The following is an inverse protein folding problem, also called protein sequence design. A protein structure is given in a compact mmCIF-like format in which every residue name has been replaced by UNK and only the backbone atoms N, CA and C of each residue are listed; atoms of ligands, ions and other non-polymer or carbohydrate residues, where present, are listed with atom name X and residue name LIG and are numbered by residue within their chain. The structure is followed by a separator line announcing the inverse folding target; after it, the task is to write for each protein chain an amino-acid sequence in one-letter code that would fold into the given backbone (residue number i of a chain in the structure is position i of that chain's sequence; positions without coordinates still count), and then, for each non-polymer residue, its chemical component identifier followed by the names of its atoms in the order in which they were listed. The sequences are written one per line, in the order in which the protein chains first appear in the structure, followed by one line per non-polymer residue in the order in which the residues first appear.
data_IF_972987457413
#
_entry.id   IF_972987457413
#
_cell.length_a   1.000
_cell.length_b   1.000
_cell.length_c   1.000
_cell.angle_alpha   90.00
_cell.angle_beta   90.00
_cell.angle_gamma   90.00
#
_symmetry.space_group_name_H-M   'P 1'
#
loop_
_entity.id
_entity.type
_entity.pdbx_description
1 polymer ?
#
# COMPACT_ATOMS: atom_id res chain seq x y z
N UNK A 1 -7.05 -21.08 52.81
CA UNK A 1 -5.71 -21.71 52.05
C UNK A 1 -5.81 -21.50 50.28
N UNK A 2 -6.02 -20.33 50.25
CA UNK A 2 -6.35 -20.12 48.71
C UNK A 2 -4.70 -20.53 48.02
N UNK A 3 -4.63 -21.40 46.52
CA UNK A 3 -4.05 -21.63 45.91
C UNK A 3 -3.76 -20.43 45.00
N UNK A 4 -3.06 -19.44 44.87
CA UNK A 4 -2.33 -18.68 44.05
C UNK A 4 -1.83 -20.08 42.94
N UNK A 5 -3.17 -20.27 41.32
CA UNK A 5 -2.58 -20.53 40.55
C UNK A 5 -1.62 -19.16 39.71
N UNK A 6 -0.10 -19.68 39.44
CA UNK A 6 0.55 -18.63 38.48
C UNK A 6 0.67 -19.77 37.69
N UNK A 7 -0.09 -18.98 36.71
CA UNK A 7 0.24 -19.21 35.17
C UNK A 7 1.39 -19.16 34.59
N UNK A 8 2.91 -19.66 35.26
CA UNK A 8 4.27 -19.58 34.73
C UNK A 8 3.55 -19.67 33.20
N UNK A 9 3.15 -19.24 32.34
CA UNK A 9 4.01 -18.56 30.60
C UNK A 9 5.35 -18.53 30.90
N UNK A 10 6.11 -19.61 30.86
CA UNK A 10 7.37 -19.17 30.23
C UNK A 10 7.30 -18.72 29.00
N UNK A 11 7.67 -17.34 28.96
CA UNK A 11 7.57 -16.39 27.44
C UNK A 11 8.95 -17.96 26.75
N UNK A 12 8.28 -18.52 25.76
CA UNK A 12 9.12 -19.33 25.38
C UNK A 12 10.15 -18.83 24.12
N UNK A 13 11.31 -18.22 24.23
CA UNK A 13 11.99 -17.68 23.54
C UNK A 13 12.37 -18.35 22.06
N UNK A 14 12.30 -18.08 21.20
CA UNK A 14 12.02 -18.77 20.08
C UNK A 14 13.31 -18.04 18.77
N UNK A 15 14.12 -18.97 18.73
CA UNK A 15 14.85 -18.52 17.16
C UNK A 15 14.09 -19.06 15.97
N UNK A 16 13.54 -17.77 15.35
CA UNK A 16 13.20 -18.15 13.83
C UNK A 16 13.71 -17.36 12.88
N UNK A 17 13.68 -18.76 12.24
CA UNK A 17 14.43 -18.12 10.90
C UNK A 17 13.44 -17.94 9.62
N UNK A 18 13.78 -16.79 8.72
CA UNK A 18 13.15 -16.01 7.89
C UNK A 18 13.88 -15.71 6.66
N UNK A 19 13.41 -16.49 5.57
CA UNK A 19 13.78 -16.33 4.69
C UNK A 19 13.40 -15.15 3.38
N UNK A 20 14.46 -13.95 3.20
CA UNK A 20 14.52 -12.86 2.59
C UNK A 20 13.89 -11.73 3.33
N UNK A 21 15.13 -10.86 2.68
CA UNK A 21 15.11 -9.12 3.70
C UNK A 21 14.47 -8.44 2.88
N UNK A 22 13.18 -8.81 2.13
CA UNK A 22 12.62 -7.50 1.68
C UNK A 22 11.24 -7.22 2.84
N UNK A 23 10.56 -6.50 2.94
CA UNK A 23 9.43 -6.01 3.60
C UNK A 23 8.96 -6.44 4.38
N UNK A 24 8.40 -7.55 4.03
CA UNK A 24 7.73 -8.63 4.67
C UNK A 24 8.19 -9.42 5.78
N UNK A 25 9.71 -10.10 5.53
CA UNK A 25 10.69 -10.53 6.13
C UNK A 25 11.24 -9.47 7.46
N UNK A 26 11.81 -8.52 6.72
CA UNK A 26 12.17 -6.91 7.68
C UNK A 26 11.03 -6.99 8.92
N UNK A 27 9.93 -6.85 8.45
CA UNK A 27 8.87 -6.29 9.24
C UNK A 27 8.33 -7.22 9.99
N UNK A 28 8.30 -8.84 9.46
CA UNK A 28 8.04 -10.20 10.64
C UNK A 28 9.29 -10.28 11.68
N UNK A 29 10.67 -9.93 11.38
CA UNK A 29 11.75 -10.07 12.15
C UNK A 29 11.52 -8.47 13.15
N UNK A 30 11.16 -7.91 13.08
CA UNK A 30 10.86 -6.31 13.75
C UNK A 30 10.08 -7.01 14.90
N UNK A 31 9.07 -7.19 14.37
CA UNK A 31 8.22 -7.73 14.97
C UNK A 31 8.51 -8.80 15.58
N UNK A 32 8.72 -9.85 15.78
CA UNK A 32 9.65 -11.25 16.30
C UNK A 32 10.27 -10.31 17.38
N UNK A 33 11.23 -8.91 17.50
CA UNK A 33 12.18 -9.01 18.76
C UNK A 33 11.33 -8.24 19.40
N UNK A 34 10.66 -7.64 18.81
CA UNK A 34 9.43 -6.82 20.04
C UNK A 34 8.56 -7.65 20.98
N UNK A 35 8.75 -9.12 20.90
CA UNK A 35 7.92 -9.62 21.42
C UNK A 35 8.89 -10.75 21.89
N UNK A 36 10.25 -10.43 22.42
CA UNK A 36 11.30 -11.41 22.86
C UNK A 36 12.29 -12.53 22.51
N UNK A 37 11.58 -12.19 20.54
CA UNK A 37 12.25 -13.84 20.24
C UNK A 37 13.23 -13.29 18.87
N UNK A 38 13.82 -14.12 18.99
CA UNK A 38 15.68 -13.91 18.08
C UNK A 38 14.96 -14.27 16.48
N UNK A 39 14.80 -13.79 15.83
CA UNK A 39 15.12 -13.25 14.46
C UNK A 39 16.44 -13.51 14.14
N UNK A 40 16.64 -14.35 12.88
CA UNK A 40 17.30 -14.72 12.15
C UNK A 40 17.14 -14.66 10.11
N UNK A 41 16.94 -13.30 9.88
CA UNK A 41 16.89 -13.26 8.52
C UNK A 41 17.75 -13.60 7.91
N UNK A 42 17.59 -14.52 6.83
CA UNK A 42 18.29 -14.27 5.52
C UNK A 42 18.13 -13.72 3.87
N UNK A 43 19.01 -13.10 3.50
CA UNK A 43 19.28 -12.75 1.99
C UNK A 43 19.88 -13.41 0.85
N UNK A 44 18.89 -13.99 0.12
CA UNK A 44 20.14 -14.68 -0.84
C UNK A 44 20.88 -13.74 -1.51
N UNK A 45 20.80 -12.31 -1.65
CA UNK A 45 21.26 -10.99 -2.94
C UNK A 45 22.23 -10.63 -1.52
N UNK A 46 22.97 -9.35 -2.05
CA UNK A 46 23.62 -8.35 -1.59
C UNK A 46 22.86 -7.15 -1.32
N UNK A 47 21.65 -6.85 -1.74
CA UNK A 47 20.75 -5.76 -1.23
C UNK A 47 19.52 -6.36 -0.39
N UNK A 48 19.10 -5.37 0.32
CA UNK A 48 17.90 -5.41 1.30
C UNK A 48 16.80 -4.89 0.25
N UNK A 49 15.65 -5.33 0.72
CA UNK A 49 14.22 -4.32 0.00
C UNK A 49 13.04 -5.18 -0.58
N UNK A 50 13.79 -6.47 -1.64
CA UNK A 50 13.47 -7.48 -2.11
C UNK A 50 12.49 -6.39 -3.50
N UNK A 51 11.53 -6.50 -3.42
CA UNK A 51 10.71 -5.50 -4.55
C UNK A 51 11.25 -3.95 -4.28
N UNK A 52 11.32 -3.24 -3.41
CA UNK A 52 11.89 -2.02 -3.27
C UNK A 52 13.16 -1.76 -3.38
N UNK A 53 14.15 -3.00 -3.49
CA UNK A 53 15.52 -2.80 -4.03
C UNK A 53 15.58 -1.76 -5.13
N UNK A 54 17.38 -1.56 -4.58
CA UNK A 54 17.85 0.00 -5.29
C UNK A 54 19.00 -0.62 -5.57
N UNK A 55 19.91 -0.36 -6.31
CA UNK A 55 21.44 -0.32 -6.60
C UNK A 55 21.87 1.14 -7.38
N UNK A 56 23.15 0.79 -7.15
CA UNK A 56 24.23 1.94 -7.67
C UNK A 56 24.72 1.68 -9.08
N UNK A 57 24.81 2.69 -9.76
CA UNK A 57 25.31 2.39 -11.43
C UNK A 57 26.61 2.75 -10.85
N UNK A 58 27.51 2.63 -11.91
CA UNK A 58 28.69 2.95 -12.38
C UNK A 58 29.59 4.63 -11.43
N UNK A 59 28.33 5.42 -11.99
CA UNK A 59 28.64 7.02 -11.62
C UNK A 59 27.84 7.28 -10.06
N UNK A 60 27.20 6.33 -9.24
CA UNK A 60 26.97 5.86 -7.82
C UNK A 60 25.90 6.85 -7.91
N UNK A 61 24.68 6.66 -8.97
CA UNK A 61 23.15 7.24 -8.58
C UNK A 61 22.29 6.01 -8.35
N UNK A 62 21.72 5.96 -7.43
CA UNK A 62 20.48 5.15 -6.86
C UNK A 62 20.00 5.23 -8.53
N UNK A 63 19.53 3.71 -8.90
CA UNK A 63 17.91 3.30 -9.70
C UNK A 63 17.43 2.40 -8.76
N UNK A 64 15.92 2.41 -9.50
CA UNK A 64 14.85 1.19 -8.43
C UNK A 64 14.24 0.71 -9.66
N UNK A 65 13.97 -0.37 -9.42
CA UNK A 65 13.29 -1.26 -10.27
C UNK A 65 11.70 -0.34 -10.40
N UNK A 66 11.22 0.36 -10.01
CA UNK A 66 10.09 1.09 -10.23
C UNK A 66 9.80 2.47 -8.92
N UNK A 67 9.47 3.20 -9.63
CA UNK A 67 8.48 4.14 -8.33
C UNK A 67 7.47 3.71 -7.22
N UNK A 68 8.49 3.63 -6.45
CA UNK A 68 8.25 3.16 -5.14
C UNK A 68 7.37 4.65 -4.08
N UNK A 69 5.69 4.69 -3.79
CA UNK A 69 5.49 5.36 -3.81
C UNK A 69 4.63 4.92 -2.76
N UNK A 70 4.08 6.18 -0.87
CA UNK A 70 4.22 6.18 0.16
C UNK A 70 2.34 6.87 0.08
N UNK A 71 1.41 6.28 0.58
CA UNK A 71 0.40 6.66 0.92
C UNK A 71 -0.11 7.03 2.02
N UNK A 72 -0.80 7.96 2.31
CA UNK A 72 -1.73 8.35 3.70
C UNK A 72 -2.62 7.07 4.21
N UNK A 73 -3.13 6.16 3.19
CA UNK A 73 -3.81 5.35 3.05
C UNK A 73 -3.04 3.66 3.10
N UNK A 74 -2.10 3.99 4.16
CA UNK A 74 -0.89 2.78 4.13
C UNK A 74 -1.24 3.12 6.11
N UNK A 75 -1.81 2.29 6.78
CA UNK A 75 -1.87 3.11 7.89
C UNK A 75 -0.55 2.03 9.08
N UNK A 76 -0.50 0.50 8.00
CA UNK A 76 0.75 -0.38 8.84
C UNK A 76 2.04 0.26 8.66
N UNK A 77 2.00 0.68 7.43
CA UNK A 77 3.85 1.20 6.64
C UNK A 77 3.88 2.56 7.81
N UNK A 78 2.97 3.43 7.86
CA UNK A 78 3.07 4.74 8.71
C UNK A 78 3.42 4.43 9.83
N UNK A 79 2.55 3.61 10.69
CA UNK A 79 2.98 2.98 11.89
C UNK A 79 4.57 2.65 11.76
N UNK A 80 5.16 1.65 11.18
CA UNK A 80 5.96 1.00 10.58
C UNK A 80 7.59 2.28 11.12
N UNK A 81 7.11 3.48 10.03
CA UNK A 81 8.03 4.48 9.88
C UNK A 81 7.90 5.01 11.39
N UNK A 82 6.95 5.32 12.23
CA UNK A 82 6.91 6.06 13.25
C UNK A 82 7.76 5.11 14.46
N UNK A 83 7.35 3.65 14.27
CA UNK A 83 8.06 3.22 15.76
C UNK A 83 9.58 2.63 15.29
N UNK A 84 9.82 2.90 13.60
CA UNK A 84 11.64 3.18 13.51
C UNK A 84 12.04 4.33 14.01
N UNK A 85 11.12 5.41 13.78
CA UNK A 85 11.65 6.99 14.33
C UNK A 85 12.26 7.68 12.70
N UNK A 86 11.60 7.50 12.02
CA UNK A 86 12.27 7.47 10.18
C UNK A 86 10.53 8.40 9.93
N UNK A 87 9.52 8.91 9.98
CA UNK A 87 8.86 9.51 9.74
C UNK A 87 9.40 10.90 9.01
N UNK A 88 9.80 11.76 9.31
CA UNK A 88 10.73 12.75 8.26
C UNK A 88 11.00 12.18 7.30
N UNK A 89 11.77 10.98 6.95
CA UNK A 89 11.77 10.58 5.55
C UNK A 89 10.98 10.84 4.68
N UNK A 90 9.81 10.68 4.81
CA UNK A 90 8.86 10.96 4.11
C UNK A 90 8.25 12.00 3.62
N UNK A 91 8.62 12.65 2.17
CA UNK A 91 8.02 13.91 1.49
C UNK A 91 7.23 13.90 0.77
N UNK A 92 6.08 14.31 1.95
CA UNK A 92 4.74 14.86 1.13
C UNK A 92 4.63 15.56 0.15
N UNK A 93 3.72 15.34 -0.89
CA UNK A 93 3.64 15.92 -1.80
C UNK A 93 2.22 16.46 -2.61
N UNK A 94 1.92 17.33 -2.25
CA UNK A 94 0.41 17.62 -3.87
C UNK A 94 0.39 16.92 -5.16
N UNK A 95 0.13 16.03 -5.16
CA UNK A 95 -0.52 15.31 -6.15
C UNK A 95 -1.83 15.59 -7.31
N UNK A 96 -1.21 15.52 -8.75
CA UNK A 96 -2.83 14.47 -9.89
C UNK A 96 -2.69 13.66 -10.07
N UNK A 97 -3.55 12.97 -10.46
CA UNK A 97 -3.39 12.03 -10.81
C UNK A 97 -4.27 12.14 -12.60
N UNK A 98 -3.46 11.56 -13.28
CA UNK A 98 -3.68 12.32 -14.79
C UNK A 98 -3.77 10.56 -15.78
N UNK A 99 -4.51 10.69 -16.90
CA UNK A 99 -5.06 9.56 -17.36
C UNK A 99 -5.43 10.27 -18.61
N UNK A 100 -4.87 9.32 -19.52
CA UNK A 100 -4.92 9.32 -21.01
C UNK A 100 -6.50 8.62 -21.14
N UNK A 101 -7.58 9.77 -22.11
CA UNK A 101 -8.60 9.67 -22.55
C UNK A 101 -8.39 8.00 -24.01
N UNK A 102 -8.86 6.33 -23.52
CA UNK A 102 -8.63 5.66 -24.25
C UNK A 102 -10.08 6.24 -25.82
N UNK A 103 -11.25 6.73 -25.70
CA UNK A 103 -11.77 7.27 -25.94
C UNK A 103 -11.70 8.26 -27.01
N UNK A 104 -10.37 9.44 -26.62
CA UNK A 104 -9.60 10.46 -27.33
C UNK A 104 -8.61 10.50 -27.32
N UNK A 105 -8.22 9.44 -28.47
CA UNK A 105 -6.74 9.25 -28.50
C UNK A 105 -5.83 10.60 -28.49
N UNK A 106 -5.13 11.15 -27.27
CA UNK A 106 -3.83 12.35 -27.78
C UNK A 106 -4.20 13.28 -26.67
N UNK A 107 -5.92 13.09 -25.73
CA UNK A 107 -6.71 13.50 -25.13
C UNK A 107 -6.01 13.54 -23.50
N UNK A 108 -6.13 13.95 -22.45
CA UNK A 108 -5.92 13.59 -20.89
C UNK A 108 -6.76 13.81 -20.15
N UNK A 109 -7.37 13.41 -19.09
CA UNK A 109 -8.57 13.92 -17.66
C UNK A 109 -7.19 14.05 -16.56
N UNK A 110 -7.32 15.13 -15.47
CA UNK A 110 -6.78 15.08 -14.38
C UNK A 110 -7.68 15.23 -13.42
N UNK A 111 -7.28 14.62 -11.94
CA UNK A 111 -7.67 14.94 -10.89
C UNK A 111 -6.83 15.29 -10.58
N UNK A 112 -7.59 16.60 -9.49
CA UNK A 112 -6.44 17.25 -8.23
C UNK A 112 -7.27 17.19 -7.33
N UNK A 113 -6.48 16.91 -6.33
CA UNK A 113 -6.64 16.17 -4.88
C UNK A 113 -6.50 17.65 -4.00
N UNK A 114 -7.32 18.06 -3.64
CA UNK A 114 -7.16 19.15 -2.57
C UNK A 114 -6.69 18.83 -1.51
N UNK A 115 -5.73 20.24 -0.85
CA UNK A 115 -5.20 19.48 0.77
C UNK A 115 -6.45 19.89 1.71
N UNK A 116 -7.69 18.82 1.87
CA UNK A 116 -8.70 18.81 2.90
C UNK A 116 -8.71 17.73 3.31
N UNK A 117 -8.55 17.44 4.24
CA UNK A 117 -9.47 16.05 5.02
C UNK A 117 -10.09 15.01 3.97
N UNK A 118 -10.14 13.86 3.82
CA UNK A 118 -10.96 12.77 2.99
C UNK A 118 -12.18 12.77 4.24
N UNK A 119 -13.37 12.47 3.71
CA UNK A 119 -13.78 12.12 2.47
C UNK A 119 -13.68 13.03 1.64
N UNK A 120 -13.79 14.62 1.80
CA UNK A 120 -14.12 15.15 1.02
C UNK A 120 -13.16 16.44 -0.02
N UNK A 121 -11.94 15.59 -0.16
CA UNK A 121 -10.86 15.77 -1.28
C UNK A 121 -10.90 15.20 -2.11
N UNK A 122 -11.34 13.72 -1.70
CA UNK A 122 -11.70 12.44 -2.98
C UNK A 122 -12.41 13.31 -3.73
N UNK A 123 -13.77 13.18 -3.02
CA UNK A 123 -15.34 13.60 -3.88
C UNK A 123 -15.50 14.83 -4.61
N UNK A 124 -14.34 16.10 -3.84
CA UNK A 124 -14.35 17.35 -4.96
C UNK A 124 -13.26 17.00 -6.14
N UNK A 125 -11.94 15.94 -5.92
CA UNK A 125 -11.66 15.27 -6.80
C UNK A 125 -12.65 14.94 -7.99
N UNK A 126 -13.31 13.84 -7.73
CA UNK A 126 -13.86 13.50 -8.45
C UNK A 126 -14.85 14.65 -9.23
N UNK A 127 -16.01 14.87 -8.64
CA UNK A 127 -17.06 15.93 -9.11
C UNK A 127 -16.44 17.28 -9.74
N UNK A 128 -14.91 18.01 -9.37
CA UNK A 128 -14.37 18.79 -10.58
C UNK A 128 -13.76 18.11 -11.60
N UNK A 129 -13.62 16.67 -12.09
CA UNK A 129 -13.28 16.61 -13.32
C UNK A 129 -14.50 16.17 -13.97
N UNK A 130 -14.65 16.94 -15.43
CA UNK A 130 -16.03 17.15 -15.90
C UNK A 130 -15.16 16.92 -17.52
N UNK A 131 -14.10 16.18 -17.78
CA UNK A 131 -13.51 15.39 -19.32
C UNK A 131 -13.86 14.20 -19.00
N UNK A 132 -13.86 13.47 -18.37
CA UNK A 132 -13.30 12.06 -18.41
C UNK A 132 -14.70 11.49 -17.65
N UNK A 133 -15.25 11.56 -16.74
CA UNK A 133 -16.86 11.05 -16.83
C UNK A 133 -18.09 11.77 -16.75
N UNK A 134 -19.23 11.61 -17.31
CA UNK A 134 -20.44 12.02 -17.16
C UNK A 134 -21.47 11.91 -15.35
N UNK A 135 -21.78 12.98 -15.12
CA UNK A 135 -22.73 13.48 -14.46
C UNK A 135 -22.90 11.78 -14.09
N UNK A 136 -23.60 11.29 -14.86
CA UNK A 136 -24.45 9.97 -15.11
C UNK A 136 -23.83 8.67 -14.31
N UNK A 137 -22.50 8.56 -15.13
CA UNK A 137 -21.76 8.08 -14.35
C UNK A 137 -20.94 8.46 -13.32
N UNK A 138 -20.62 9.07 -12.75
CA UNK A 138 -20.13 9.50 -11.51
C UNK A 138 -21.02 9.27 -10.34
N UNK A 139 -22.61 9.48 -10.47
CA UNK A 139 -23.87 9.19 -9.82
C UNK A 139 -23.97 7.61 -9.33
N UNK A 140 -23.88 7.03 -10.68
CA UNK A 140 -23.71 5.09 -10.47
C UNK A 140 -22.42 4.91 -9.82
N UNK A 141 -21.29 5.25 -10.14
CA UNK A 141 -20.36 4.30 -9.45
C UNK A 141 -20.23 4.97 -7.83
N UNK A 142 -20.72 6.30 -7.42
CA UNK A 142 -20.76 6.79 -6.38
C UNK A 142 -21.83 5.81 -6.17
N UNK A 143 -23.05 5.08 -6.08
CA UNK A 143 -23.94 4.80 -5.35
C UNK A 143 -23.49 3.01 -5.47
N UNK A 144 -22.94 2.80 -5.95
CA UNK A 144 -22.74 1.44 -6.19
C UNK A 144 -21.25 1.39 -5.09
N UNK A 145 -20.49 2.16 -4.87
CA UNK A 145 -19.38 2.37 -3.50
C UNK A 145 -20.26 2.19 -2.62
N UNK A 146 -21.72 2.66 -2.02
CA UNK A 146 -22.02 2.62 -0.88
C UNK A 146 -21.88 1.74 -0.07
N UNK A 147 -22.32 0.93 -0.45
CA UNK A 147 -22.04 -0.60 0.42
C UNK A 147 -20.77 -1.12 0.52
N UNK A 148 -19.94 -0.71 -0.29
CA UNK A 148 -18.63 -0.84 0.47
C UNK A 148 -17.83 0.14 1.66
N UNK A 149 -18.64 1.50 1.45
CA UNK A 149 -18.33 2.29 2.13
C UNK A 149 -18.78 1.95 3.59
N UNK A 150 -20.21 1.42 3.51
CA UNK A 150 -20.82 1.53 5.12
C UNK A 150 -20.71 0.29 5.48
N UNK A 151 -20.48 -0.56 4.57
CA UNK A 151 -20.95 -2.17 5.35
C UNK A 151 -19.09 -2.21 5.96
N UNK A 152 -18.10 -1.69 5.72
CA UNK A 152 -16.66 -1.85 5.71
C UNK A 152 -16.17 -3.47 5.36
N UNK A 153 -15.27 -4.18 6.03
CA UNK A 153 -14.50 -5.17 5.99
C UNK A 153 -15.07 -6.53 5.27
N UNK A 154 -16.57 -6.74 6.00
CA UNK A 154 -17.64 -7.87 5.87
C UNK A 154 -18.06 -7.55 4.64
N UNK A 155 -18.10 -6.51 4.15
CA UNK A 155 -18.54 -6.44 2.84
C UNK A 155 -17.68 -6.93 1.68
N UNK A 156 -16.17 -6.10 1.90
CA UNK A 156 -15.57 -6.65 1.05
C UNK A 156 -14.87 -8.26 1.01
N UNK A 157 -14.74 -8.53 2.05
CA UNK A 157 -14.86 -10.12 1.94
C UNK A 157 -15.51 -10.83 1.17
N UNK A 158 -16.65 -10.45 1.05
CA UNK A 158 -17.52 -10.98 0.35
C UNK A 158 -17.37 -11.08 -1.44
N UNK A 159 -16.82 -10.06 -1.53
CA UNK A 159 -16.58 -9.49 -2.95
C UNK A 159 -15.18 -10.45 -3.61
N UNK A 160 -14.49 -11.06 -2.72
CA UNK A 160 -13.53 -11.57 -3.34
C UNK A 160 -13.23 -12.47 -4.12
N UNK A 161 -14.26 -13.18 -4.03
CA UNK A 161 -14.26 -13.73 -5.32
C UNK A 161 -14.79 -13.35 -6.79
N UNK A 162 -15.38 -11.90 -6.92
CA UNK A 162 -15.17 -11.78 -8.16
C UNK A 162 -14.29 -10.27 -8.53
N UNK A 163 -14.39 -10.88 -10.40
CA UNK A 163 -13.53 -9.20 -10.75
C UNK A 163 -14.32 -8.20 -10.23
N UNK A 164 -12.97 -7.34 -10.93
CA UNK A 164 -13.33 -5.93 -10.66
C UNK A 164 -14.69 -5.41 -11.64
N UNK A 165 -14.35 -6.07 -13.23
CA UNK A 165 -15.49 -5.81 -14.05
C UNK A 165 -16.58 -6.69 -13.76
N UNK A 166 -16.71 -7.83 -13.23
CA UNK A 166 -17.81 -8.61 -12.44
C UNK A 166 -18.78 -7.38 -11.87
N UNK A 167 -17.70 -6.95 -10.42
CA UNK A 167 -18.57 -6.03 -9.56
C UNK A 167 -19.25 -4.65 -10.03
N UNK A 168 -18.76 -4.41 -11.11
CA UNK A 168 -19.02 -3.07 -11.51
C UNK A 168 -20.56 -3.66 -12.74
N UNK A 169 -20.51 -4.86 -13.22
CA UNK A 169 -21.96 -5.44 -13.83
C UNK A 169 -22.51 -5.13 -13.14
N UNK A 170 -22.74 -5.59 -11.78
CA UNK A 170 -23.54 -6.52 -10.72
C UNK A 170 -24.30 -4.64 -10.37
N UNK A 171 -23.48 -3.67 -10.09
CA UNK A 171 -23.85 -2.76 -9.68
C UNK A 171 -24.52 -1.50 -10.51
N UNK A 172 -24.72 -2.46 -12.11
CA UNK A 172 -25.39 -1.25 -13.20
C UNK A 172 -24.33 -0.02 -13.58
N UNK A 173 -22.96 -0.24 -13.40
CA UNK A 173 -21.99 0.36 -13.08
C UNK A 173 -21.36 1.08 -14.76
N UNK A 174 -21.79 1.67 -15.81
CA UNK A 174 -21.33 1.74 -17.27
C UNK A 174 -19.61 1.36 -17.68
N UNK A 175 -19.78 0.34 -18.51
CA UNK A 175 -18.63 -0.23 -19.03
C UNK A 175 -17.43 1.11 -19.50
N UNK A 176 -17.84 2.36 -20.04
CA UNK A 176 -16.74 3.45 -19.83
C UNK A 176 -16.54 3.87 -18.59
N UNK A 177 -17.12 3.45 -17.17
CA UNK A 177 -15.99 3.95 -15.98
C UNK A 177 -14.87 2.76 -15.99
N UNK A 178 -15.06 1.57 -16.28
CA UNK A 178 -13.77 0.80 -16.07
C UNK A 178 -12.51 1.14 -17.77
N UNK A 179 -13.36 1.28 -18.59
CA UNK A 179 -12.19 1.81 -19.66
C UNK A 179 -11.75 3.08 -19.53
N UNK A 180 -11.93 3.72 -18.73
CA UNK A 180 -11.76 5.57 -18.85
C UNK A 180 -10.46 5.36 -17.84
N UNK A 181 -11.24 4.76 -16.70
CA UNK A 181 -10.18 4.97 -14.97
C UNK A 181 -9.84 3.76 -14.50
N UNK A 182 -10.32 2.34 -14.63
CA UNK A 182 -9.94 1.11 -13.99
C UNK A 182 -9.13 0.31 -14.99
N UNK A 183 -9.35 0.50 -15.80
CA UNK A 183 -8.25 -0.22 -16.73
C UNK A 183 -6.44 -0.01 -16.57
N UNK A 184 -6.75 1.67 -16.31
CA UNK A 184 -5.10 2.32 -16.29
C UNK A 184 -4.80 2.11 -14.48
N UNK A 185 -6.04 1.89 -13.45
CA UNK A 185 -5.63 2.71 -12.43
C UNK A 185 -5.53 0.86 -11.87
N UNK A 186 -6.07 -0.13 -12.21
CA UNK A 186 -5.94 -1.46 -11.59
C UNK A 186 -4.27 -2.08 -12.51
N UNK A 187 -3.63 -2.01 -13.17
CA UNK A 187 -2.62 -2.18 -13.71
C UNK A 187 -1.56 -1.42 -13.20
N UNK A 188 -1.56 -0.21 -13.05
CA UNK A 188 -0.97 0.85 -12.67
C UNK A 188 -0.43 -0.03 -11.21
N UNK A 189 -1.51 0.10 -10.04
CA UNK A 189 -1.45 -0.21 -9.17
C UNK A 189 -0.53 -1.88 -8.55
N UNK A 190 -1.77 -2.36 -9.43
CA UNK A 190 -1.48 -4.09 -9.27
C UNK A 190 -0.87 -4.77 -10.72
N UNK A 191 -0.53 -4.57 -11.25
CA UNK A 191 -0.06 -5.12 -12.70
C UNK A 191 -1.15 -6.53 -13.58
N UNK A 192 -2.49 -6.01 -12.84
CA UNK A 192 -3.24 -7.05 -13.36
C UNK A 192 -4.39 -5.97 -13.91
N UNK A 193 -5.32 -6.67 -15.02
CA UNK A 193 -6.43 -6.05 -15.54
C UNK A 193 -7.72 -6.18 -14.32
N UNK A 194 -8.33 -5.21 -14.82
CA UNK A 194 -9.80 -5.43 -14.05
C UNK A 194 -10.92 -6.74 -14.30
N UNK A 195 -10.55 -7.54 -15.08
CA UNK A 195 -11.13 -8.56 -15.11
C UNK A 195 -10.41 -9.60 -14.32
N UNK A 196 -9.48 -9.73 -14.42
CA UNK A 196 -9.01 -10.76 -13.43
C UNK A 196 -8.36 -10.59 -11.94
N UNK A 197 -8.41 -8.84 -11.89
CA UNK A 197 -8.14 -8.29 -10.04
C UNK A 197 -9.42 -8.52 -9.55
N UNK A 198 -9.17 -8.85 -7.89
CA UNK A 198 -10.34 -9.01 -6.88
C UNK A 198 -10.61 -7.77 -6.74
N UNK A 199 -12.36 -7.47 -7.07
CA UNK A 199 -13.21 -6.19 -6.33
C UNK A 199 -12.79 -6.24 -5.08
N UNK A 200 -12.31 -6.95 -4.38
CA UNK A 200 -11.92 -6.49 -2.77
C UNK A 200 -10.66 -5.61 -2.55
N UNK A 201 -9.77 -5.77 -3.41
CA UNK A 201 -7.98 -5.16 -3.48
C UNK A 201 -8.53 -3.65 -4.47
N UNK A 202 -9.51 -3.44 -5.05
CA UNK A 202 -9.85 -2.14 -5.76
C UNK A 202 -10.69 -1.41 -4.64
N UNK A 203 -11.85 -2.59 -4.02
CA UNK A 203 -12.59 -1.46 -3.37
C UNK A 203 -11.97 -1.40 -1.77
N UNK A 204 -11.10 -1.98 -1.43
CA UNK A 204 -10.12 -1.62 -0.57
C UNK A 204 -9.42 -0.45 -0.80
N UNK A 205 -8.34 -0.02 -1.85
CA UNK A 205 -7.96 0.61 -2.12
C UNK A 205 -8.86 2.22 -2.18
N UNK A 206 -9.65 2.21 -2.84
CA UNK A 206 -11.13 2.90 -2.95
C UNK A 206 -11.46 3.72 -1.89
N UNK A 207 -11.87 2.30 -0.50
CA UNK A 207 -12.35 2.91 0.99
C UNK A 207 -11.21 3.49 1.60
N UNK A 208 -9.95 3.02 1.47
CA UNK A 208 -8.77 4.12 2.21
C UNK A 208 -8.56 5.63 1.97
N UNK A 209 -8.40 5.25 0.40
CA UNK A 209 -7.87 6.44 -0.11
C UNK A 209 -9.43 7.58 0.17
N UNK A 210 -10.61 7.42 0.67
CA UNK A 210 -11.92 8.17 0.37
C UNK A 210 -12.14 8.46 1.95
N UNK A 211 -12.02 6.85 2.73
CA UNK A 211 -12.21 7.72 4.48
C UNK A 211 -11.15 7.97 5.23
N UNK A 212 -9.61 7.34 4.96
CA UNK A 212 -8.65 8.06 5.60
C UNK A 212 -8.60 9.01 5.73
N UNK A 213 -7.96 10.04 6.58
CA UNK A 213 -8.02 11.09 7.01
C UNK A 213 -7.06 11.63 5.92
N UNK A 214 -6.16 11.13 5.31
CA UNK A 214 -4.94 11.57 4.95
C UNK A 214 -4.84 10.66 3.63
N UNK A 215 -5.90 9.84 3.21
CA UNK A 215 -5.91 8.22 2.35
C UNK A 215 -5.11 8.65 0.86
N UNK A 216 -6.09 9.84 0.53
CA UNK A 216 -4.83 10.42 -1.00
C UNK A 216 -4.10 11.22 -0.70
N UNK A 217 -3.42 11.37 0.35
CA UNK A 217 -1.85 12.11 0.29
C UNK A 217 -0.84 11.20 -0.06
N UNK A 218 0.29 11.24 -0.66
CA UNK A 218 1.50 10.95 -1.19
C UNK A 218 2.55 11.37 -0.92
N UNK A 219 3.40 10.41 -1.17
CA UNK A 219 5.11 11.02 -0.38
C UNK A 219 6.11 9.91 -0.90
N UNK A 220 7.01 10.40 -1.10
CA UNK A 220 8.24 9.68 -1.65
C UNK A 220 9.50 9.66 -0.46
N UNK A 221 10.25 8.48 -0.42
CA UNK A 221 11.03 8.32 0.37
C UNK A 221 12.33 9.62 0.04
N UNK A 222 12.83 10.38 0.84
CA UNK A 222 14.12 10.83 1.08
C UNK A 222 15.09 10.37 0.93
N UNK A 223 15.62 9.61 -0.29
CA UNK A 223 16.48 8.81 -0.60
C UNK A 223 16.14 7.41 -1.08
N UNK A 224 17.00 6.27 -1.79
CA UNK A 224 16.76 5.07 -1.61
C UNK A 224 16.16 3.95 -0.75
N UNK A 225 15.60 3.23 -1.00
CA UNK A 225 14.75 2.65 0.00
C UNK A 225 15.95 1.34 1.24
N UNK A 226 16.54 0.63 0.26
CA UNK A 226 17.52 0.04 1.02
C UNK A 226 18.46 0.49 2.05
N UNK A 227 18.91 1.92 1.85
CA UNK A 227 19.32 2.78 3.13
C UNK A 227 18.32 3.54 4.04
N UNK A 228 17.37 4.08 3.37
CA UNK A 228 16.80 5.07 4.04
C UNK A 228 15.19 4.29 4.80
N UNK A 229 14.60 3.00 4.42
CA UNK A 229 13.85 2.30 4.94
C UNK A 229 14.24 0.79 5.32
N UNK A 230 15.33 0.12 4.55
CA UNK A 230 15.25 -1.40 4.95
C UNK A 230 16.95 -1.58 5.93
N UNK A 231 17.55 -0.36 5.90
CA UNK A 231 19.16 -0.36 6.68
C UNK A 231 18.48 -0.09 7.87
N UNK A 232 17.00 0.51 8.41
CA UNK A 232 16.55 1.12 9.79
C UNK A 232 16.19 0.10 10.31
N UNK A 233 15.06 -0.79 9.29
CA UNK A 233 14.71 -1.77 10.16
C UNK A 233 15.73 -3.17 10.26
N UNK A 234 16.62 -3.05 9.87
CA UNK A 234 18.28 -4.35 10.04
C UNK A 234 18.50 -3.55 11.30
N UNK A 235 19.28 -2.46 11.65
CA UNK A 235 19.53 -2.02 12.58
C UNK A 235 18.96 -1.69 13.81
N UNK A 236 17.42 -1.46 13.92
CA UNK A 236 16.08 -2.17 14.84
C UNK A 236 16.79 -3.57 15.56
N UNK A 237 16.34 -4.69 14.21
CA UNK A 237 16.16 -5.82 14.61
C UNK A 237 17.87 -6.43 15.06
N UNK A 238 19.15 -5.96 15.17
CA UNK A 238 20.05 -6.19 15.38
C UNK A 238 20.85 -5.71 16.75
N UNK A 239 19.99 -4.37 16.99
CA UNK A 239 20.43 -3.80 18.38
C UNK A 239 19.45 -4.86 19.49
N UNK A 240 18.41 -5.20 19.28
CA UNK A 240 17.43 -6.20 19.89
C UNK A 240 18.19 -8.04 19.81
N UNK A 241 18.94 -7.91 19.44
CA UNK A 241 19.85 -9.59 19.44
C UNK A 241 19.01 -10.08 18.13
N UNK A 242 18.61 -9.81 17.09
CA UNK A 242 18.40 -10.64 16.03
C UNK A 242 19.32 -10.33 15.10
N UNK A 243 19.42 -11.43 14.16
CA UNK A 243 20.48 -11.40 13.21
C UNK A 243 19.75 -11.50 11.30
N UNK A 244 20.51 -10.33 10.47
CA UNK A 244 20.60 -10.54 8.96
C UNK A 244 22.15 -10.44 8.93
N UNK A 245 21.43 -11.86 8.18
CA UNK A 245 22.63 -12.22 6.79
C UNK A 245 22.30 -12.15 5.51
N UNK A 246 23.18 -11.31 4.79
CA UNK A 246 23.30 -11.21 3.52
C UNK A 246 24.01 -12.65 2.47
N UNK A 247 23.64 -12.70 1.45
CA UNK A 247 24.54 -13.68 0.46
C UNK A 247 24.56 -14.74 1.27
N UNK A 248 22.98 -15.37 1.52
CA UNK A 248 22.62 -16.61 2.45
C UNK A 248 21.39 -16.99 1.52
N UNK A 249 21.90 -18.00 0.58
CA UNK A 249 20.71 -18.36 -0.22
C UNK A 249 20.35 -19.38 0.39
#
# INVERSE_FOLDING_TARGET
MLLLSVNLFLDLIMRVVIAGAGLAGLSCAKYLVDNGHIPIVLEARDVLGGKVAAWKDEDGDWYETGLHIFFGAYPNMLQLFKELDIEDRLQWKSHSMIFNQPSEPGTYSRFDFPDIPAPVNGVSAILSNNDMLSWNEKILFGLGLVPAMLRGQKYLDKCDKKSWTDWLKEHNIPERVNDEVFIAMSKALNFIGPDEISSTVLLTALNRFLQEKNGSKMAFLDGAPPERLCQPMVDYIIARGGEVHMNSP
#
